data_IF_502454059364
#
_entry.id   IF_502454059364
#
_cell.length_a   1.000
_cell.length_b   1.000
_cell.length_c   1.000
_cell.angle_alpha   90.00
_cell.angle_beta   90.00
_cell.angle_gamma   90.00
#
_symmetry.space_group_name_H-M   'P 1'
#
loop_
_entity.id
_entity.type
_entity.pdbx_description
1 polymer ?
#
# COMPACT_ATOMS: atom_id res chain seq x y z
N UNK A 1 29.00 -16.04 -1.64
CA UNK A 1 28.06 -17.76 -1.62
C UNK A 1 27.76 -17.05 -0.04
N UNK A 2 26.42 -17.28 0.22
CA UNK A 2 25.18 -17.30 -0.17
C UNK A 2 23.84 -16.65 -0.43
N UNK A 3 23.13 -16.56 -1.50
CA UNK A 3 22.27 -15.53 -1.92
C UNK A 3 20.72 -16.45 -2.08
N UNK A 4 20.64 -17.38 -1.17
CA UNK A 4 19.27 -17.93 -1.22
C UNK A 4 18.49 -17.95 0.56
N UNK A 5 18.22 -16.80 0.79
CA UNK A 5 17.06 -16.94 1.57
C UNK A 5 15.73 -16.23 1.21
N UNK A 6 15.19 -16.63 -0.32
CA UNK A 6 13.86 -16.17 -0.25
C UNK A 6 12.64 -16.42 0.68
N UNK A 7 12.61 -14.68 1.25
CA UNK A 7 11.33 -14.55 1.32
C UNK A 7 10.54 -14.16 1.01
N UNK A 8 9.41 -14.86 0.74
CA UNK A 8 8.05 -14.77 -0.44
C UNK A 8 7.14 -13.53 0.63
N UNK A 9 6.34 -12.46 -0.05
CA UNK A 9 5.92 -11.43 0.53
C UNK A 9 4.86 -11.83 1.30
N UNK A 10 4.91 -12.37 2.51
CA UNK A 10 3.59 -12.04 3.49
C UNK A 10 3.94 -11.12 4.47
N UNK A 11 4.48 -10.13 4.09
CA UNK A 11 4.87 -8.74 5.20
C UNK A 11 5.05 -7.60 4.72
N UNK A 12 3.86 -7.26 3.73
CA UNK A 12 3.68 -5.94 2.77
C UNK A 12 3.34 -4.79 4.17
N UNK A 13 2.09 -5.94 4.95
CA UNK A 13 1.80 -5.01 6.06
C UNK A 13 2.77 -4.54 7.04
N UNK A 14 3.89 -5.01 7.42
CA UNK A 14 5.08 -4.29 8.14
C UNK A 14 5.71 -2.95 7.05
N UNK A 15 5.25 -2.70 5.91
CA UNK A 15 5.60 -1.20 6.11
C UNK A 15 4.99 -0.37 6.96
N UNK A 16 3.64 -0.45 7.57
CA UNK A 16 3.19 0.54 8.46
C UNK A 16 3.32 0.30 10.06
N UNK A 17 4.63 -0.79 10.35
CA UNK A 17 5.54 -1.10 10.74
C UNK A 17 6.74 -0.27 11.10
N UNK A 18 7.15 -0.12 9.69
CA UNK A 18 8.52 0.71 9.45
C UNK A 18 8.60 2.05 9.81
N UNK A 19 7.16 2.39 9.89
CA UNK A 19 7.23 3.66 10.68
C UNK A 19 7.32 3.46 12.07
N UNK A 20 8.81 3.61 12.17
CA UNK A 20 9.34 2.94 13.53
C UNK A 20 8.63 4.20 14.74
N UNK A 21 7.72 3.40 15.28
CA UNK A 21 7.06 3.24 16.31
C UNK A 21 8.16 3.46 17.69
N UNK A 22 8.91 4.62 18.11
CA UNK A 22 9.08 4.33 19.92
C UNK A 22 7.81 4.54 20.49
N UNK A 23 7.25 3.38 21.62
CA UNK A 23 6.51 3.43 22.48
C UNK A 23 5.90 4.32 23.19
N UNK A 24 4.40 4.01 22.72
CA UNK A 24 3.63 4.34 24.13
C UNK A 24 2.27 4.83 23.67
N UNK A 25 1.54 5.56 22.31
CA UNK A 25 0.85 6.32 22.27
C UNK A 25 0.36 5.53 20.53
N UNK A 26 -0.78 4.83 20.13
CA UNK A 26 -1.17 4.92 18.81
C UNK A 26 -1.42 5.51 17.72
N UNK A 27 -0.63 5.63 16.81
CA UNK A 27 -0.37 6.31 15.94
C UNK A 27 -1.67 7.38 15.64
N UNK A 28 -2.29 8.67 15.97
CA UNK A 28 -3.11 9.23 15.26
C UNK A 28 -3.26 8.68 14.04
N UNK A 29 -2.44 9.06 13.14
CA UNK A 29 -2.81 8.97 11.45
C UNK A 29 -3.07 7.56 11.16
N UNK A 30 -2.31 6.36 11.46
CA UNK A 30 -2.55 5.33 10.70
C UNK A 30 -4.32 5.05 11.78
N UNK A 31 -4.39 5.36 12.62
CA UNK A 31 -5.79 5.36 13.23
C UNK A 31 -6.91 6.17 12.42
N UNK A 32 -6.47 7.66 12.19
CA UNK A 32 -7.29 8.48 11.22
C UNK A 32 -7.52 7.60 9.92
N UNK A 33 -6.02 7.39 8.85
CA UNK A 33 -6.46 6.83 8.22
C UNK A 33 -7.13 5.22 7.90
N UNK A 34 -7.62 4.49 9.00
CA UNK A 34 -7.90 3.22 9.35
C UNK A 34 -9.44 3.47 9.27
N UNK A 35 -9.97 4.91 10.25
CA UNK A 35 -11.37 5.27 10.90
C UNK A 35 -11.54 6.33 9.52
N UNK A 36 -11.60 6.84 8.60
CA UNK A 36 -11.52 7.47 7.56
C UNK A 36 -12.47 6.78 6.85
N UNK A 37 -13.73 7.00 6.62
CA UNK A 37 -14.38 6.26 4.98
C UNK A 37 -14.18 6.88 3.40
N UNK A 38 -13.05 7.90 3.44
CA UNK A 38 -12.30 8.16 2.62
C UNK A 38 -11.69 6.99 1.89
N UNK A 39 -11.19 6.84 0.77
CA UNK A 39 -10.53 6.12 0.00
C UNK A 39 -8.87 6.47 0.14
N UNK A 40 -7.85 5.58 0.61
CA UNK A 40 -6.57 6.24 0.27
C UNK A 40 -5.74 4.83 0.40
N UNK A 41 -4.72 5.55 -0.46
CA UNK A 41 -3.05 4.43 -0.83
C UNK A 41 -2.15 5.74 -0.38
N UNK A 42 -1.10 4.74 -0.24
CA UNK A 42 0.22 5.39 0.13
C UNK A 42 1.00 4.76 -0.89
N UNK A 43 2.06 5.36 -2.09
CA UNK A 43 3.00 4.63 -2.57
C UNK A 43 4.13 5.30 -2.71
N UNK A 44 5.63 4.38 -3.10
CA UNK A 44 6.87 4.67 -2.56
C UNK A 44 7.78 5.32 -3.90
N UNK A 45 7.75 6.33 -4.37
CA UNK A 45 8.40 6.96 -5.37
C UNK A 45 10.06 6.31 -5.61
N UNK A 46 10.66 5.85 -4.55
CA UNK A 46 11.79 5.37 -4.50
C UNK A 46 12.26 4.14 -5.65
N UNK A 47 11.01 3.21 -5.02
CA UNK A 47 10.62 1.74 -5.69
C UNK A 47 10.61 2.10 -6.95
N UNK A 48 11.05 0.51 -7.98
CA UNK A 48 10.93 0.97 -9.35
C UNK A 48 9.41 0.95 -9.73
N UNK A 49 9.11 1.79 -10.26
CA UNK A 49 7.62 2.44 -11.19
C UNK A 49 6.63 3.02 -9.66
N UNK A 50 7.10 3.27 -8.91
CA UNK A 50 6.25 3.85 -7.47
C UNK A 50 4.86 3.30 -7.31
N UNK A 51 5.20 1.99 -6.85
CA UNK A 51 4.31 0.95 -6.63
C UNK A 51 3.85 1.28 -5.27
N UNK A 52 2.39 1.40 -4.89
CA UNK A 52 1.49 1.30 -3.84
C UNK A 52 2.34 0.20 -2.86
N UNK A 53 2.42 1.03 -2.01
CA UNK A 53 2.90 0.15 -0.67
C UNK A 53 1.73 0.20 0.77
N UNK A 54 0.45 0.88 0.60
CA UNK A 54 -0.41 0.83 1.52
C UNK A 54 -1.88 0.74 0.60
N UNK A 55 -2.54 0.57 1.10
CA UNK A 55 -3.92 0.50 1.02
C UNK A 55 -5.12 0.64 1.96
N UNK A 56 -6.25 1.45 2.39
CA UNK A 56 -7.00 1.26 2.73
C UNK A 56 -8.63 0.06 2.57
N UNK A 57 -8.83 -0.22 3.42
CA UNK A 57 -10.46 -1.00 3.26
C UNK A 57 -11.43 -0.25 2.08
N UNK A 58 -11.32 1.10 2.41
CA UNK A 58 -12.31 1.94 1.89
C UNK A 58 -11.74 1.81 0.48
N UNK A 59 -10.91 2.07 -0.27
CA UNK A 59 -10.05 1.97 -1.65
C UNK A 59 -10.60 0.33 -2.26
N UNK A 60 -10.06 0.02 -1.61
CA UNK A 60 -10.59 -2.40 -1.61
C UNK A 60 -11.93 -2.27 -2.27
N UNK A 61 -12.39 -1.71 -1.25
CA UNK A 61 -14.11 -2.08 -1.55
C UNK A 61 -14.88 -1.11 -2.72
N UNK A 62 -14.32 0.31 -2.24
CA UNK A 62 -14.67 1.31 -3.73
C UNK A 62 -14.35 -0.02 -5.07
N UNK A 63 -12.87 0.07 -5.30
CA UNK A 63 -12.34 0.07 -6.51
C UNK A 63 -12.69 -1.88 -6.95
N UNK A 64 -13.12 -2.62 -5.93
CA UNK A 64 -13.42 -4.04 -5.66
C UNK A 64 -12.26 -5.26 -5.68
N UNK A 65 -11.07 -4.68 -5.90
CA UNK A 65 -9.94 -5.42 -6.10
C UNK A 65 -9.73 -5.84 -4.44
N UNK A 66 -8.91 -6.86 -4.98
CA UNK A 66 -7.88 -7.78 -4.05
C UNK A 66 -6.83 -7.26 -3.06
N UNK A 67 -6.23 -6.91 -1.97
CA UNK A 67 -5.41 -6.64 -1.93
C UNK A 67 -3.83 -6.80 -2.23
N UNK A 68 -3.96 -8.42 -2.31
CA UNK A 68 -2.99 -8.76 -3.14
C UNK A 68 -2.82 -8.28 -4.70
N UNK A 69 -3.70 -7.92 -5.06
CA UNK A 69 -3.76 -7.33 -6.74
C UNK A 69 -3.18 -6.30 -6.40
N UNK A 70 -3.46 -5.34 -5.09
CA UNK A 70 -2.98 -3.59 -5.32
C UNK A 70 -1.59 -3.58 -5.15
N UNK A 71 -1.32 -4.25 -3.63
CA UNK A 71 0.24 -3.84 -3.44
C UNK A 71 1.32 -4.32 -4.20
N UNK A 72 2.22 -3.50 -4.32
CA UNK A 72 3.35 -3.92 -5.33
C UNK A 72 2.90 -3.20 -6.76
N UNK A 73 2.15 -2.52 -6.94
CA UNK A 73 1.67 -2.38 -8.45
C UNK A 73 1.33 -0.24 -8.13
N UNK A 74 1.57 -0.19 -9.57
CA UNK A 74 1.52 1.19 -10.36
C UNK A 74 0.13 1.35 -9.92
N UNK A 75 -0.65 2.77 -9.55
CA UNK A 75 -2.04 3.04 -9.28
C UNK A 75 -2.69 3.29 -10.89
N UNK A 76 -1.60 3.46 -12.03
CA UNK A 76 -1.73 3.77 -13.21
C UNK A 76 -2.88 2.50 -13.60
N UNK A 77 -2.99 1.02 -13.23
CA UNK A 77 -3.64 -0.11 -13.31
C UNK A 77 -5.06 0.55 -13.53
N UNK A 78 -5.47 1.31 -12.72
CA UNK A 78 -7.00 1.57 -12.57
C UNK A 78 -7.22 2.94 -13.62
N UNK A 79 -6.21 3.35 -14.62
CA UNK A 79 -6.77 3.56 -15.94
C UNK A 79 -7.20 2.73 -17.07
N UNK A 80 -8.20 3.27 -17.30
CA UNK A 80 -9.26 2.88 -18.21
C UNK A 80 -9.06 3.47 -20.03
N UNK A 81 -9.72 2.92 -21.14
CA UNK A 81 -9.97 3.87 -22.15
C UNK A 81 -10.23 5.04 -22.42
N UNK A 82 -11.02 5.69 -21.33
CA UNK A 82 -11.40 7.08 -21.01
C UNK A 82 -10.24 7.76 -20.08
N UNK A 83 -9.75 7.70 -19.94
CA UNK A 83 -8.35 8.52 -19.41
C UNK A 83 -7.22 8.87 -19.78
N UNK A 84 -6.63 9.71 -19.43
CA UNK A 84 -5.38 10.11 -20.46
C UNK A 84 -4.31 9.31 -20.57
N UNK A 85 -3.55 9.21 -20.89
CA UNK A 85 -2.38 8.52 -20.66
C UNK A 85 -1.09 8.76 -19.66
N UNK A 86 -0.68 7.73 -19.41
CA UNK A 86 0.28 8.19 -18.45
C UNK A 86 1.83 8.54 -18.75
#
# INVERSE_FOLDING_TARGET
MDWKKTREPADAWHMTDDLHVEQGKGDPFAAAIRATRMSMIITDPRRQDNPIVFANDAFLRLTGYERHEVIGKNCRFLQGPKSDKA
#
